data_IF_147449106752
#
_entry.id   IF_147449106752
#
_cell.length_a   1.000
_cell.length_b   1.000
_cell.length_c   1.000
_cell.angle_alpha   90.00
_cell.angle_beta   90.00
_cell.angle_gamma   90.00
#
_symmetry.space_group_name_H-M   'P 1'
#
loop_
_entity.id
_entity.type
_entity.pdbx_description
1 polymer ?
#
# COMPACT_ATOMS: atom_id res chain seq x y z
N UNK A 1 8.51 -8.38 0.57
CA UNK A 1 7.17 -7.22 1.14
C UNK A 1 6.95 -8.61 2.34
N UNK A 2 6.76 -8.94 3.56
CA UNK A 2 6.15 -10.19 4.19
C UNK A 2 5.84 -9.30 5.36
N UNK A 3 3.87 -9.66 5.40
CA UNK A 3 3.27 -8.67 6.63
C UNK A 3 3.84 -8.90 7.82
N UNK A 4 3.84 -8.14 8.45
CA UNK A 4 4.05 -7.87 10.08
C UNK A 4 2.63 -8.40 10.66
N UNK A 5 2.88 -9.22 11.25
CA UNK A 5 1.58 -9.17 12.38
C UNK A 5 1.61 -7.95 13.41
N UNK A 6 0.60 -7.14 13.56
CA UNK A 6 0.35 -6.22 14.13
C UNK A 6 -0.42 -6.56 15.08
N UNK A 7 -0.08 -5.84 16.65
CA UNK A 7 -1.29 -6.06 17.58
C UNK A 7 -2.37 -4.97 17.37
N UNK A 8 -3.81 -5.86 17.35
CA UNK A 8 -4.98 -5.00 17.48
C UNK A 8 -4.77 -3.87 18.53
N UNK A 9 -5.22 -2.40 18.26
CA UNK A 9 -5.23 -1.45 19.01
C UNK A 9 -6.40 -1.26 18.69
N UNK A 10 -7.67 -1.06 19.62
CA UNK A 10 -8.81 -0.76 20.11
C UNK A 10 -9.88 0.51 19.06
N UNK A 11 -8.77 1.22 18.70
CA UNK A 11 -9.66 2.57 18.20
C UNK A 11 -8.37 3.47 16.95
N UNK A 12 -7.35 2.53 16.39
CA UNK A 12 -6.36 2.91 15.35
C UNK A 12 -6.74 1.40 14.49
N UNK A 13 -6.58 1.97 13.20
CA UNK A 13 -6.72 0.74 12.07
C UNK A 13 -5.01 1.01 12.06
N UNK A 14 -3.71 -0.37 11.40
CA UNK A 14 -2.89 -0.62 11.09
C UNK A 14 -2.84 -1.70 10.69
N UNK A 15 -1.44 -1.42 9.44
CA UNK A 15 -0.96 -2.45 8.40
C UNK A 15 0.13 -2.55 8.43
N UNK A 16 1.04 -3.11 8.51
CA UNK A 16 2.51 -3.54 8.66
C UNK A 16 2.93 -4.12 7.74
N UNK A 17 3.95 -3.97 6.94
CA UNK A 17 5.05 -5.03 6.11
C UNK A 17 6.14 -4.52 6.19
N UNK A 18 7.26 -5.69 6.02
CA UNK A 18 8.41 -5.55 6.19
C UNK A 18 9.53 -5.69 4.36
N UNK A 19 10.25 -4.19 4.13
CA UNK A 19 11.19 -4.45 2.87
C UNK A 19 12.76 -5.10 2.95
N UNK A 20 12.89 -5.70 2.74
CA UNK A 20 14.34 -6.20 3.01
C UNK A 20 15.05 -5.59 1.71
N UNK A 21 16.13 -5.36 2.15
CA UNK A 21 16.86 -4.83 1.04
C UNK A 21 18.04 -5.28 1.07
N UNK A 22 18.78 -6.16 2.48
CA UNK A 22 19.94 -6.84 2.18
C UNK A 22 19.13 -8.12 3.71
N UNK A 23 19.67 -9.11 3.62
CA UNK A 23 20.10 -10.15 5.58
C UNK A 23 20.22 -9.38 6.54
N UNK A 24 20.91 -8.03 6.11
CA UNK A 24 21.03 -7.27 7.43
C UNK A 24 20.21 -6.05 7.49
N UNK A 25 19.69 -5.72 6.48
CA UNK A 25 19.23 -4.12 6.27
C UNK A 25 17.64 -4.96 5.82
N UNK A 26 16.58 -4.82 6.79
CA UNK A 26 14.92 -4.37 6.65
C UNK A 26 14.20 -3.11 7.65
N UNK A 27 13.60 -2.85 6.75
CA UNK A 27 12.19 -1.55 6.94
C UNK A 27 10.94 -1.98 7.28
N UNK A 28 10.80 -1.82 8.23
CA UNK A 28 9.54 -2.06 8.94
C UNK A 28 8.69 -0.22 8.42
N UNK A 29 7.50 -0.91 8.03
CA UNK A 29 6.33 0.14 6.86
C UNK A 29 5.20 -0.19 7.31
N UNK A 30 4.68 0.70 8.66
CA UNK A 30 3.34 1.01 9.06
C UNK A 30 2.49 2.18 8.22
N UNK A 31 1.01 1.48 7.25
CA UNK A 31 0.28 2.21 7.44
C UNK A 31 -0.68 2.74 8.85
N UNK A 32 -1.18 3.68 8.80
CA UNK A 32 -1.78 3.83 10.25
C UNK A 32 -3.13 4.85 10.11
N UNK A 33 -4.37 4.43 10.40
CA UNK A 33 -5.66 5.56 10.41
C UNK A 33 -6.47 5.57 11.35
N UNK A 34 -5.96 6.86 12.36
CA UNK A 34 -6.68 6.78 13.70
C UNK A 34 -7.47 8.51 13.44
N UNK A 35 -9.39 7.71 13.27
CA UNK A 35 -10.21 7.95 13.33
C UNK A 35 -10.77 9.25 14.22
N UNK A 36 -10.32 9.35 15.66
CA UNK A 36 -10.63 10.11 16.51
C UNK A 36 -9.31 10.81 17.02
N UNK A 37 -9.30 12.05 16.48
CA UNK A 37 -8.04 12.91 17.27
C UNK A 37 -7.50 13.09 18.71
N UNK A 38 -9.09 12.54 19.74
CA UNK A 38 -9.06 12.61 20.87
C UNK A 38 -8.44 11.19 21.54
N UNK A 39 -8.04 10.10 20.90
CA UNK A 39 -7.71 8.67 21.33
C UNK A 39 -6.24 8.95 21.88
N UNK A 40 -5.92 7.69 22.98
CA UNK A 40 -4.35 7.93 23.36
C UNK A 40 -3.55 7.03 21.68
N UNK A 41 -2.65 7.73 21.55
CA UNK A 41 -1.66 6.21 20.42
C UNK A 41 -0.80 6.23 20.84
N UNK A 42 0.16 7.07 22.26
CA UNK A 42 1.62 6.40 22.80
C UNK A 42 1.62 4.94 22.61
N UNK A 43 0.82 4.07 23.60
CA UNK A 43 1.06 2.38 23.46
C UNK A 43 1.27 2.46 22.03
N UNK A 44 0.62 2.81 20.53
CA UNK A 44 1.19 2.23 19.60
C UNK A 44 2.42 2.83 19.18
N UNK A 45 2.47 4.23 19.68
CA UNK A 45 4.01 4.58 18.90
C UNK A 45 4.71 3.81 19.68
N UNK A 46 4.73 3.56 21.18
CA UNK A 46 5.84 2.65 21.87
C UNK A 46 6.02 1.12 21.14
N UNK A 47 5.24 0.53 21.43
CA UNK A 47 5.50 -0.81 20.88
C UNK A 47 5.99 -0.57 19.20
N UNK A 48 5.71 0.55 18.18
CA UNK A 48 6.12 0.61 16.88
C UNK A 48 7.65 1.26 17.31
N UNK A 49 8.01 1.83 18.19
CA UNK A 49 9.12 2.01 17.74
C UNK A 49 10.30 1.36 18.83
N UNK A 50 9.56 0.20 19.26
CA UNK A 50 10.80 -0.96 20.19
C UNK A 50 11.28 -2.07 19.17
N UNK A 51 10.48 -1.99 17.95
CA UNK A 51 11.25 -2.92 16.80
C UNK A 51 12.79 -2.79 16.40
N UNK A 52 13.18 -4.22 16.41
CA UNK A 52 14.73 -3.71 15.59
C UNK A 52 15.21 -2.96 14.42
N UNK A 53 14.13 -3.22 13.70
CA UNK A 53 14.24 -2.86 11.89
C UNK A 53 14.23 -1.16 12.05
N UNK A 54 14.61 -0.39 11.51
CA UNK A 54 14.78 1.00 10.95
C UNK A 54 12.78 1.09 10.38
N UNK A 55 12.01 2.13 10.79
CA UNK A 55 11.25 1.76 10.12
C UNK A 55 10.10 3.51 10.06
N UNK A 56 9.30 3.23 8.98
CA UNK A 56 8.64 4.29 8.40
C UNK A 56 7.16 3.99 9.25
N UNK A 57 6.49 4.96 9.38
CA UNK A 57 5.14 4.64 10.34
C UNK A 57 4.28 6.25 9.59
N UNK A 58 3.51 6.09 8.24
CA UNK A 58 2.74 6.54 7.74
C UNK A 58 0.94 6.82 7.83
N UNK A 59 0.35 8.01 7.63
CA UNK A 59 -0.71 7.42 8.14
C UNK A 59 -2.12 8.77 8.74
N UNK A 60 -2.89 8.83 8.29
CA UNK A 60 -3.43 9.87 8.51
C UNK A 60 -4.25 9.51 10.44
N UNK A 61 -3.73 11.21 10.88
CA UNK A 61 -3.56 10.56 12.51
C UNK A 61 -4.98 11.48 13.20
N UNK A 62 -5.31 12.10 12.33
CA UNK A 62 -6.23 13.44 12.93
C UNK A 62 -5.98 13.89 13.93
N UNK A 63 -4.66 14.30 14.20
CA UNK A 63 -3.57 14.65 15.03
C UNK A 63 -3.35 16.47 14.96
N UNK A 64 -3.46 17.25 15.74
CA UNK A 64 -3.61 18.63 15.68
C UNK A 64 -2.14 18.50 16.65
N UNK A 65 -0.97 19.60 16.23
CA UNK A 65 0.18 20.37 17.19
C UNK A 65 0.66 21.57 16.29
N UNK A 66 1.21 22.35 16.99
CA UNK A 66 1.75 23.39 16.67
C UNK A 66 3.15 22.35 15.96
N UNK A 67 3.56 21.37 16.31
CA UNK A 67 4.98 20.97 15.71
C UNK A 67 5.09 20.63 14.06
N UNK A 68 3.73 20.83 13.85
CA UNK A 68 3.48 20.27 12.41
C UNK A 68 2.56 21.27 11.66
N UNK A 69 1.30 22.13 12.40
CA UNK A 69 0.43 22.43 11.81
C UNK A 69 0.11 24.19 12.80
N UNK A 70 0.32 25.81 12.14
CA UNK A 70 0.27 26.06 13.24
C UNK A 70 -1.51 26.85 13.76
N UNK A 71 -2.70 26.05 12.71
CA UNK A 71 -4.07 26.71 12.48
C UNK A 71 -4.53 25.75 13.42
N UNK A 72 -4.46 25.06 14.24
CA UNK A 72 -5.34 24.25 15.10
C UNK A 72 -4.87 24.06 16.69
N UNK A 73 -5.62 24.22 17.42
CA UNK A 73 -5.23 24.05 18.97
C UNK A 73 -5.04 22.38 19.04
N UNK A 74 -4.18 22.10 19.74
CA UNK A 74 -3.57 20.69 19.94
C UNK A 74 -4.42 20.10 20.53
N UNK A 75 -4.72 18.60 20.03
CA UNK A 75 -5.82 17.60 20.63
C UNK A 75 -4.61 16.66 21.30
N UNK A 76 -5.33 15.59 21.53
CA UNK A 76 -4.66 14.66 22.62
C UNK A 76 -3.41 13.77 21.80
N UNK A 77 -3.83 13.37 20.65
CA UNK A 77 -3.36 12.90 19.66
C UNK A 77 -1.98 13.63 19.01
N UNK A 78 -2.13 14.85 18.94
CA UNK A 78 -1.53 15.53 18.74
C UNK A 78 0.20 16.13 19.91
N UNK A 79 -1.01 15.90 21.07
CA UNK A 79 0.64 16.22 21.86
C UNK A 79 0.97 15.28 22.61
N UNK A 80 0.28 14.01 22.33
CA UNK A 80 0.86 12.44 22.25
C UNK A 80 2.22 12.32 21.46
N UNK A 81 1.92 12.61 20.29
CA UNK A 81 2.87 12.38 18.72
C UNK A 81 4.12 13.28 19.18
N UNK A 82 3.89 14.37 19.45
CA UNK A 82 4.56 15.70 19.74
C UNK A 82 5.39 15.74 20.97
N UNK A 83 5.11 15.05 22.05
CA UNK A 83 5.36 14.36 22.98
C UNK A 83 6.80 13.11 22.80
N UNK A 84 6.28 12.54 22.34
CA UNK A 84 6.66 10.96 22.05
C UNK A 84 8.07 11.54 21.00
N UNK A 85 8.20 12.17 19.51
CA UNK A 85 9.09 12.54 19.03
C UNK A 85 9.82 13.26 19.41
N UNK A 86 9.57 14.44 21.22
CA UNK A 86 10.42 15.09 21.22
C UNK A 86 11.54 14.23 22.59
N UNK A 87 10.74 13.02 23.10
CA UNK A 87 11.64 12.02 24.26
C UNK A 87 11.93 10.84 23.10
N UNK A 88 12.74 10.90 22.12
CA UNK A 88 12.86 9.29 21.14
C UNK A 88 13.84 9.72 20.35
N UNK A 89 14.91 9.42 20.55
CA UNK A 89 16.67 9.50 19.97
C UNK A 89 15.83 9.05 18.62
N UNK A 90 15.11 7.60 18.03
CA UNK A 90 15.50 7.18 17.06
C UNK A 90 14.05 7.48 15.84
N UNK A 91 13.22 8.21 16.40
CA UNK A 91 12.08 8.32 15.29
C UNK A 91 12.22 10.16 15.28
N UNK A 92 11.74 10.66 13.79
CA UNK A 92 11.51 11.97 13.69
C UNK A 92 10.71 12.61 12.65
N UNK A 93 10.15 13.84 12.98
CA UNK A 93 8.36 13.37 11.95
C UNK A 93 9.30 14.11 10.74
N UNK A 94 9.04 13.39 9.42
CA UNK A 94 9.34 13.59 8.14
C UNK A 94 8.48 14.68 6.97
N UNK A 95 7.44 15.01 8.01
CA UNK A 95 6.32 15.64 7.24
C UNK A 95 6.78 17.07 7.43
N UNK A 96 6.51 18.31 7.06
CA UNK A 96 7.12 19.34 7.23
C UNK A 96 6.02 20.18 7.80
N UNK A 97 7.04 21.56 8.18
CA UNK A 97 5.77 22.29 9.04
C UNK A 97 4.53 22.85 8.31
N UNK A 98 3.17 22.92 8.43
CA UNK A 98 2.26 23.88 7.49
C UNK A 98 2.10 23.07 6.05
N UNK A 99 2.48 21.45 5.97
CA UNK A 99 2.21 21.06 4.72
C UNK A 99 1.16 19.93 4.51
N UNK A 100 0.41 21.19 3.65
CA UNK A 100 -1.16 20.76 3.46
C UNK A 100 -1.73 19.43 3.14
N UNK A 101 -1.68 18.32 3.92
CA UNK A 101 -2.51 17.04 3.54
C UNK A 101 -3.90 16.93 3.39
N UNK A 102 -4.61 17.59 3.94
CA UNK A 102 -5.66 17.89 3.85
C UNK A 102 -6.66 19.35 3.33
N UNK A 103 -7.33 19.52 2.31
CA UNK A 103 -8.16 20.48 1.98
C UNK A 103 -10.10 20.31 2.43
N UNK A 104 -10.10 21.24 3.42
CA UNK A 104 -11.88 21.21 3.38
C UNK A 104 -12.83 21.86 2.03
N UNK A 105 -13.73 20.58 1.96
CA UNK A 105 -14.18 20.83 0.43
C UNK A 105 -14.94 22.06 1.01
N UNK A 106 -15.50 22.30 1.95
CA UNK A 106 -16.58 23.73 2.27
C UNK A 106 -15.69 24.89 2.41
N UNK A 107 -15.11 25.28 3.22
CA UNK A 107 -14.26 25.66 3.72
C UNK A 107 -12.75 26.31 3.09
N UNK A 108 -12.20 25.25 2.24
CA UNK A 108 -11.37 25.47 1.82
C UNK A 108 -9.96 25.50 2.53
N UNK A 109 -9.79 25.46 3.88
CA UNK A 109 -9.00 25.32 4.97
C UNK A 109 -7.91 24.52 5.30
N UNK A 110 -6.82 24.53 5.16
CA UNK A 110 -5.91 23.36 4.82
C UNK A 110 -5.15 22.79 5.94
N UNK A 111 -5.45 21.89 6.21
CA UNK A 111 -4.48 21.02 7.40
C UNK A 111 -3.35 19.84 7.25
N UNK A 112 -2.92 19.82 8.30
CA UNK A 112 -1.55 18.73 7.88
C UNK A 112 -2.24 17.75 9.43
N UNK A 113 -2.99 16.68 8.98
CA UNK A 113 -3.23 15.74 9.20
C UNK A 113 -2.63 14.39 8.88
N UNK A 114 -2.43 14.05 7.90
CA UNK A 114 -1.27 12.81 7.35
C UNK A 114 -0.19 12.81 7.86
N UNK A 115 0.70 12.15 8.55
CA UNK A 115 1.60 12.20 9.30
C UNK A 115 2.96 11.12 8.65
N UNK A 116 3.95 11.90 8.08
CA UNK A 116 5.03 10.29 7.88
C UNK A 116 6.24 10.64 9.19
N UNK A 117 6.34 9.97 9.58
CA UNK A 117 7.35 9.80 10.93
C UNK A 117 8.29 8.32 10.21
N UNK A 118 9.46 8.43 10.86
CA UNK A 118 10.82 7.45 10.12
C UNK A 118 11.86 7.40 11.09
N UNK A 119 12.22 6.31 11.25
CA UNK A 119 14.02 6.45 11.53
C UNK A 119 14.38 7.48 11.39
N UNK A 120 15.46 8.47 12.33
CA UNK A 120 16.11 9.47 11.90
C UNK A 120 17.11 9.43 10.89
N UNK A 121 18.01 8.39 10.96
CA UNK A 121 19.10 7.42 10.01
C UNK A 121 18.37 7.51 8.28
N UNK A 122 16.81 7.22 8.62
CA UNK A 122 16.36 7.03 7.02
C UNK A 122 16.01 8.41 6.77
N UNK A 123 15.69 9.60 7.58
CA UNK A 123 14.89 11.11 6.97
C UNK A 123 16.08 11.67 6.79
N UNK A 124 17.31 10.97 7.15
CA UNK A 124 18.75 12.35 5.60
C UNK A 124 19.12 12.01 4.78
N UNK A 125 18.33 11.11 4.01
CA UNK A 125 18.21 10.51 2.85
C UNK A 125 16.56 10.03 2.24
N UNK A 126 15.96 11.21 2.80
CA UNK A 126 14.78 10.45 1.72
C UNK A 126 14.09 12.52 1.72
N UNK A 127 13.84 12.77 0.44
CA UNK A 127 12.75 14.12 -0.11
C UNK A 127 11.65 14.06 0.34
N UNK A 128 10.92 14.40 0.65
CA UNK A 128 8.67 14.61 0.66
C UNK A 128 8.18 15.75 0.08
N UNK A 129 7.46 15.68 -1.08
CA UNK A 129 6.50 16.55 -1.55
C UNK A 129 5.11 15.89 -1.31
N UNK A 130 4.19 17.09 -1.76
CA UNK A 130 2.67 16.76 -1.94
C UNK A 130 2.52 16.05 -3.34
N UNK A 131 2.03 15.07 -3.67
CA UNK A 131 1.31 14.57 -4.58
C UNK A 131 0.06 15.31 -4.89
N UNK A 132 -0.39 14.79 -6.20
CA UNK A 132 -1.62 15.09 -6.80
C UNK A 132 -2.92 14.80 -6.25
N UNK A 133 -3.80 15.98 -6.37
CA UNK A 133 -4.86 15.66 -5.50
C UNK A 133 -6.06 14.51 -6.68
N UNK A 134 -6.35 13.19 -5.93
CA UNK A 134 -6.67 12.83 -6.32
C UNK A 134 -8.08 12.30 -6.40
N UNK A 135 -9.43 13.27 -5.74
CA UNK A 135 -10.85 13.56 -5.69
C UNK A 135 -11.22 13.28 -4.50
N UNK A 136 -10.17 13.19 -3.47
CA UNK A 136 -10.45 13.14 -1.97
C UNK A 136 -10.11 14.26 -1.22
N UNK A 137 -10.71 14.92 -0.47
CA UNK A 137 -10.20 16.30 0.43
C UNK A 137 -8.56 15.85 0.90
N UNK A 138 -7.75 14.62 0.74
CA UNK A 138 -6.92 14.74 1.00
C UNK A 138 -6.19 14.51 0.13
N UNK A 139 -4.61 14.69 -0.34
CA UNK A 139 -3.28 15.06 -0.66
C UNK A 139 -2.20 14.24 -0.57
N UNK A 140 -2.15 13.25 -1.27
CA UNK A 140 -1.07 12.15 -0.52
C UNK A 140 0.31 12.40 -0.55
N UNK A 141 0.74 11.96 0.42
CA UNK A 141 2.64 12.12 0.79
C UNK A 141 3.10 11.51 -0.27
N UNK A 142 4.20 12.06 -1.03
CA UNK A 142 4.92 11.52 -1.62
C UNK A 142 6.75 11.30 -1.00
N UNK A 143 7.31 10.62 -0.84
CA UNK A 143 8.36 10.51 -0.11
C UNK A 143 9.44 9.66 -0.38
N UNK A 144 10.48 9.69 -1.39
CA UNK A 144 11.72 9.42 -1.60
C UNK A 144 12.88 9.00 -1.20
N UNK A 145 12.63 7.56 -0.54
CA UNK A 145 14.43 7.01 0.54
C UNK A 145 15.11 7.03 -0.70
N UNK A 146 16.42 7.73 -0.65
CA UNK A 146 17.94 7.18 -1.52
C UNK A 146 18.41 6.29 -0.81
N UNK A 147 18.57 5.04 -1.74
CA UNK A 147 19.67 4.10 -0.82
C UNK A 147 20.41 3.50 -1.62
N UNK A 148 21.60 3.20 -1.54
CA UNK A 148 22.56 2.53 -2.70
C UNK A 148 22.67 0.93 -2.47
N UNK A 149 21.76 0.49 -1.56
CA UNK A 149 21.08 -0.87 -1.74
C UNK A 149 20.42 -1.34 -2.09
N UNK A 150 20.64 -2.34 -3.15
CA UNK A 150 19.84 -3.34 -4.40
C UNK A 150 18.61 -3.36 -2.98
N UNK A 151 17.08 -3.21 -3.56
CA UNK A 151 16.20 -3.89 -2.96
C UNK A 151 15.88 -5.30 -3.38
N UNK A 152 16.19 -6.49 -2.34
CA UNK A 152 16.16 -7.98 -2.94
C UNK A 152 14.51 -7.83 -2.76
N UNK A 153 14.46 -8.20 -3.97
CA UNK A 153 13.28 -8.74 -4.75
C UNK A 153 12.97 -10.23 -4.10
N UNK A 154 11.78 -10.34 -3.22
CA UNK A 154 11.24 -11.69 -3.07
C UNK A 154 10.87 -11.92 -4.35
N UNK A 155 11.85 -13.22 -3.83
CA UNK A 155 11.36 -14.26 -4.33
C UNK A 155 10.18 -14.79 -4.16
N UNK A 156 9.21 -14.59 -5.43
CA UNK A 156 7.60 -14.78 -5.46
C UNK A 156 7.58 -16.21 -5.32
N UNK A 157 6.34 -17.06 -4.56
CA UNK A 157 6.29 -17.84 -4.67
C UNK A 157 6.21 -18.60 -6.14
N UNK A 158 6.79 -19.27 -6.92
CA UNK A 158 6.12 -19.78 -8.37
C UNK A 158 4.80 -20.63 -8.35
N UNK A 159 4.22 -19.82 -9.66
CA UNK A 159 2.92 -19.97 -9.43
C UNK A 159 2.50 -20.92 -10.92
N UNK A 160 1.81 -22.11 -11.14
CA UNK A 160 1.48 -22.73 -11.78
C UNK A 160 0.61 -21.88 -12.67
N UNK A 161 0.75 -22.06 -13.96
CA UNK A 161 -0.17 -21.43 -15.18
C UNK A 161 -1.14 -22.60 -15.34
N UNK A 162 -2.08 -22.69 -14.88
CA UNK A 162 -3.20 -23.77 -15.30
C UNK A 162 -4.22 -23.57 -16.74
N UNK A 163 -4.16 -24.51 -17.50
CA UNK A 163 -5.16 -24.13 -18.91
C UNK A 163 -5.89 -25.17 -18.47
N UNK A 164 -7.35 -25.22 -19.13
CA UNK A 164 -8.51 -25.76 -18.35
C UNK A 164 -8.40 -26.75 -19.92
N UNK A 165 -7.99 -26.71 -20.96
CA UNK A 165 -7.52 -27.98 -21.71
C UNK A 165 -6.74 -28.96 -21.69
N UNK A 166 -5.91 -28.75 -20.32
CA UNK A 166 -4.65 -29.71 -20.04
C UNK A 166 -4.95 -30.68 -18.94
N UNK A 167 -5.99 -30.07 -18.43
CA UNK A 167 -6.13 -31.31 -17.13
C UNK A 167 -6.30 -32.47 -17.69
N UNK A 168 -7.13 -32.68 -18.49
CA UNK A 168 -7.30 -34.52 -19.06
C UNK A 168 -6.38 -35.35 -19.05
N UNK A 169 -4.91 -34.50 -19.86
CA UNK A 169 -3.23 -34.91 -19.77
C UNK A 169 -2.93 -34.81 -18.03
N UNK A 170 -3.08 -33.80 -17.65
CA UNK A 170 -2.97 -34.07 -16.01
C UNK A 170 -3.65 -35.27 -15.08
N UNK A 171 -5.06 -35.13 -15.80
CA UNK A 171 -5.53 -36.49 -14.87
C UNK A 171 -5.17 -37.65 -14.86
N UNK A 172 -4.60 -38.28 -16.43
CA UNK A 172 -3.93 -39.55 -17.17
C UNK A 172 -2.38 -39.21 -16.29
N UNK A 173 -1.69 -38.86 -16.47
CA UNK A 173 -0.85 -38.71 -16.05
C UNK A 173 -0.38 -38.90 -14.06
N UNK A 174 -1.26 -38.12 -13.88
CA UNK A 174 -1.59 -38.63 -12.21
C UNK A 174 -2.00 -40.18 -11.46
N UNK A 175 -3.02 -40.58 -12.49
CA UNK A 175 -3.39 -41.99 -12.33
C UNK A 175 -2.59 -42.80 -12.49
N UNK A 176 -1.41 -42.54 -14.15
CA UNK A 176 -0.62 -43.37 -13.98
C UNK A 176 0.44 -43.61 -13.31
N UNK A 177 0.81 -42.53 -12.44
CA UNK A 177 1.55 -41.95 -11.48
C UNK A 177 1.65 -43.03 -10.28
N UNK A 178 0.61 -42.69 -9.65
CA UNK A 178 -0.18 -43.16 -8.14
C UNK A 178 -0.42 -45.01 -8.60
N UNK A 179 -0.88 -45.50 -9.83
CA UNK A 179 -0.91 -46.97 -9.92
C UNK A 179 0.67 -47.79 -9.85
N UNK A 180 1.61 -47.10 -11.01
CA UNK A 180 2.94 -47.52 -11.20
C UNK A 180 3.94 -47.20 -9.36
N UNK A 181 3.16 -46.29 -8.85
CA UNK A 181 3.59 -46.28 -7.80
C UNK A 181 2.68 -46.67 -6.71
N UNK A 182 2.20 -47.80 -6.71
CA UNK A 182 1.54 -48.35 -5.97
C UNK A 182 0.70 -48.18 -4.75
N UNK A 183 0.40 -46.52 -4.84
CA UNK A 183 -0.25 -45.20 -3.72
C UNK A 183 -1.44 -46.37 -2.98
N UNK A 184 -2.50 -47.08 -3.46
CA UNK A 184 -3.43 -48.09 -2.56
C UNK A 184 -2.84 -49.14 -1.81
N UNK A 185 -1.66 -49.54 -2.13
CA UNK A 185 -1.27 -50.90 -0.75
C UNK A 185 -0.32 -50.24 -0.96
N UNK A 186 0.04 -49.11 -0.01
CA UNK A 186 0.91 -48.72 0.86
C UNK A 186 0.46 -48.64 2.38
N UNK A 187 0.81 -49.67 3.10
CA UNK A 187 0.32 -49.38 4.48
C UNK A 187 0.60 -48.48 5.24
N UNK A 188 1.80 -48.05 5.05
CA UNK A 188 2.47 -46.59 5.83
C UNK A 188 1.90 -45.41 5.47
N UNK A 189 1.04 -44.25 6.35
CA UNK A 189 0.64 -42.98 5.96
C UNK A 189 1.62 -42.14 5.62
N UNK A 190 3.28 -41.82 5.74
CA UNK A 190 3.87 -41.22 5.66
C UNK A 190 4.58 -41.57 3.84
N UNK A 191 4.42 -42.97 3.70
CA UNK A 191 5.01 -43.58 2.71
C UNK A 191 3.65 -43.17 1.14
N UNK A 192 2.44 -43.10 1.72
CA UNK A 192 1.61 -42.93 0.55
C UNK A 192 1.50 -41.40 0.79
N UNK A 193 1.75 -40.79 1.80
CA UNK A 193 1.48 -38.79 1.54
C UNK A 193 2.86 -38.55 0.56
N UNK A 194 4.05 -39.40 0.89
CA UNK A 194 4.90 -39.12 0.08
C UNK A 194 4.61 -39.31 -1.53
N UNK A 195 4.17 -40.45 -1.93
CA UNK A 195 3.89 -40.96 -3.65
C UNK A 195 3.03 -40.61 -3.94
N UNK A 196 1.73 -39.75 -3.20
CA UNK A 196 0.91 -38.81 -3.65
C UNK A 196 1.66 -37.24 -3.72
N UNK A 197 1.86 -37.00 -3.12
CA UNK A 197 2.58 -35.40 -3.67
C UNK A 197 3.40 -35.33 -4.26
N UNK A 198 4.66 -36.24 -4.67
CA UNK A 198 5.66 -36.23 -5.90
C UNK A 198 4.57 -36.53 -7.15
N UNK A 199 3.53 -37.63 -7.31
CA UNK A 199 2.85 -37.65 -8.12
C UNK A 199 2.40 -36.69 -8.96
N UNK A 200 1.50 -35.77 -8.06
CA UNK A 200 0.79 -34.34 -8.19
C UNK A 200 2.12 -33.15 -8.51
N UNK A 201 3.36 -33.19 -7.72
CA UNK A 201 4.33 -32.28 -8.28
C UNK A 201 4.83 -32.85 -9.83
N UNK A 202 5.49 -33.82 -10.24
CA UNK A 202 5.66 -34.02 -11.37
C UNK A 202 4.27 -34.44 -12.40
N UNK A 203 3.63 -35.01 -11.86
CA UNK A 203 2.28 -34.59 -12.78
C UNK A 203 1.90 -32.79 -12.89
N UNK A 204 2.54 -32.02 -12.37
CA UNK A 204 1.82 -31.03 -12.87
C UNK A 204 3.06 -30.22 -13.15
N UNK A 205 4.31 -30.94 -13.09
CA UNK A 205 5.55 -30.15 -14.18
C UNK A 205 5.72 -30.78 -15.34
N UNK A 206 4.98 -31.88 -15.61
CA UNK A 206 4.72 -32.45 -17.32
C UNK A 206 3.92 -31.46 -17.84
N UNK A 207 2.52 -31.14 -16.93
CA UNK A 207 1.41 -30.57 -17.63
C UNK A 207 1.28 -29.40 -17.84
N UNK A 208 1.43 -28.23 -16.58
CA UNK A 208 1.42 -27.03 -16.44
C UNK A 208 2.77 -26.35 -16.62
N UNK A 209 2.73 -24.86 -16.89
CA UNK A 209 3.92 -24.19 -16.81
C UNK A 209 3.88 -23.60 -15.29
N UNK A 210 5.30 -23.68 -14.43
CA UNK A 210 5.52 -23.07 -13.52
C UNK A 210 5.74 -22.18 -13.99
N UNK A 211 5.49 -20.89 -13.35
CA UNK A 211 5.74 -19.58 -13.57
C UNK A 211 6.81 -19.09 -12.78
N UNK A 212 8.18 -19.51 -12.89
CA UNK A 212 9.24 -18.84 -12.28
C UNK A 212 9.84 -17.16 -12.19
N UNK A 213 9.19 -16.91 -13.52
CA UNK A 213 9.55 -15.29 -13.91
C UNK A 213 9.46 -13.86 -13.02
N UNK A 214 10.06 -13.41 -13.22
CA UNK A 214 9.45 -11.95 -12.31
C UNK A 214 9.00 -11.14 -13.26
N UNK A 215 7.58 -11.40 -14.22
CA UNK A 215 6.77 -10.20 -14.38
C UNK A 215 6.24 -9.02 -13.36
N UNK A 216 7.16 -7.75 -12.69
CA UNK A 216 6.54 -7.36 -12.62
C UNK A 216 6.38 -6.27 -13.64
N UNK A 217 5.18 -6.22 -14.08
CA UNK A 217 4.56 -5.60 -15.17
C UNK A 217 4.45 -3.97 -14.72
N UNK A 218 5.73 -3.56 -15.01
CA UNK A 218 5.82 -1.94 -14.46
C UNK A 218 4.60 -1.17 -14.35
N UNK A 219 2.91 -1.63 -15.24
CA UNK A 219 2.06 -0.76 -15.08
C UNK A 219 1.35 -2.07 -14.67
N UNK A 220 0.68 -1.94 -12.97
CA UNK A 220 -0.40 -2.59 -13.01
C UNK A 220 -1.52 -1.92 -14.03
N UNK A 221 -1.33 -2.15 -15.33
CA UNK A 221 -2.46 -1.99 -16.11
C UNK A 221 -3.68 -1.95 -15.50
N UNK A 222 -4.36 -1.13 -14.89
CA UNK A 222 -5.85 -1.31 -14.54
C UNK A 222 -6.43 -1.85 -15.63
N UNK A 223 -7.32 -2.82 -16.25
CA UNK A 223 -7.18 -3.50 -17.78
C UNK A 223 -8.36 -2.79 -18.05
N UNK A 224 -9.47 -1.90 -17.11
CA UNK A 224 -9.99 -0.90 -17.80
C UNK A 224 -10.05 0.57 -17.86
N UNK A 225 -8.55 1.03 -17.88
CA UNK A 225 -8.03 2.30 -18.02
C UNK A 225 -7.45 2.04 -19.09
N UNK A 226 -8.06 3.25 -20.49
CA UNK A 226 -7.73 4.01 -21.16
C UNK A 226 -7.11 4.98 -21.60
N UNK A 227 -7.27 5.69 -23.00
CA UNK A 227 -6.47 6.88 -23.22
C UNK A 227 -7.62 8.18 -22.68
N UNK A 228 -8.86 7.69 -23.05
CA UNK A 228 -10.30 8.50 -22.27
C UNK A 228 -10.09 8.86 -20.79
N UNK A 229 -9.74 8.07 -20.03
CA UNK A 229 -9.89 8.09 -18.86
C UNK A 229 -8.40 8.60 -17.93
N UNK A 230 -7.41 8.77 -19.03
CA UNK A 230 -6.05 9.09 -18.87
C UNK A 230 -6.78 10.96 -19.34
N UNK A 231 -6.81 11.35 -20.49
CA UNK A 231 -7.67 12.73 -20.87
C UNK A 231 -8.46 13.35 -20.15
N UNK A 232 -9.58 12.70 -19.15
CA UNK A 232 -10.42 12.93 -18.37
C UNK A 232 -10.12 13.75 -16.99
N UNK A 233 -8.78 12.72 -16.55
CA UNK A 233 -7.77 12.99 -15.33
C UNK A 233 -7.08 13.98 -15.73
N UNK A 234 -6.47 14.08 -16.71
CA UNK A 234 -5.80 15.86 -16.62
C UNK A 234 -6.39 16.69 -17.04
N UNK A 235 -7.88 16.89 -17.35
CA UNK A 235 -8.86 17.87 -17.95
C UNK A 235 -9.11 18.28 -16.43
N UNK A 236 -9.58 17.02 -15.56
CA UNK A 236 -10.10 17.28 -14.26
C UNK A 236 -8.92 18.35 -13.01
N UNK A 237 -7.25 17.72 -13.40
CA UNK A 237 -6.25 18.09 -12.76
C UNK A 237 -6.01 19.85 -13.02
N UNK A 238 -6.09 19.85 -14.64
CA UNK A 238 -5.80 21.74 -14.73
C UNK A 238 -7.11 22.53 -14.12
N UNK A 239 -8.00 21.70 -14.22
CA UNK A 239 -9.76 22.59 -13.97
C UNK A 239 -9.49 22.83 -12.56
N UNK A 240 -8.62 21.44 -11.53
CA UNK A 240 -8.72 21.62 -10.06
C UNK A 240 -7.41 23.09 -9.65
N UNK A 241 -6.51 22.89 -10.44
CA UNK A 241 -5.35 23.95 -10.44
C UNK A 241 -6.12 25.03 -10.62
N UNK A 242 -6.21 25.08 -11.93
CA UNK A 242 -7.03 26.91 -11.91
C UNK A 242 -8.06 27.31 -10.98
N UNK A 243 -9.17 26.36 -10.50
CA UNK A 243 -9.93 26.64 -9.25
C UNK A 243 -9.47 26.78 -8.12
N UNK A 244 -8.18 26.37 -7.34
CA UNK A 244 -7.69 26.46 -6.82
C UNK A 244 -6.62 27.45 -6.65
N UNK A 245 -6.09 28.15 -7.99
CA UNK A 245 -5.39 29.91 -8.01
C UNK A 245 -6.72 30.51 -8.01
N UNK A 246 -7.89 30.47 -8.79
CA UNK A 246 -8.56 31.51 -9.00
C UNK A 246 -9.98 30.87 -8.49
N UNK A 247 -10.27 31.10 -7.27
CA UNK A 247 -11.60 30.52 -6.74
C UNK A 247 -13.27 31.48 -7.46
N UNK A 248 -13.11 31.18 -8.54
CA UNK A 248 -14.12 32.20 -9.25
C UNK A 248 -15.53 30.86 -9.48
N UNK A 249 -17.18 31.48 -9.37
CA UNK A 249 -17.86 30.53 -10.08
C UNK A 249 -17.87 30.05 -10.98
N UNK A 250 -16.94 30.78 -12.33
CA UNK A 250 -16.98 29.68 -13.01
C UNK A 250 -16.01 29.08 -13.33
N UNK A 251 -14.99 29.04 -12.39
CA UNK A 251 -14.01 27.83 -12.47
C UNK A 251 -14.27 26.96 -11.26
N UNK A 252 -15.13 27.36 -10.80
CA UNK A 252 -15.70 26.27 -9.77
C UNK A 252 -17.01 25.80 -10.33
N UNK A 253 -18.11 25.87 -11.30
CA UNK A 253 -18.13 24.95 -12.15
C UNK A 253 -17.34 24.22 -13.64
N UNK A 254 -16.98 24.79 -13.63
CA UNK A 254 -15.55 23.98 -14.75
C UNK A 254 -14.99 22.85 -13.53
N UNK A 255 -14.71 23.12 -12.81
CA UNK A 255 -13.99 22.25 -11.81
C UNK A 255 -15.10 20.88 -11.97
N UNK A 256 -16.81 21.40 -11.27
CA UNK A 256 -17.40 20.13 -11.10
C UNK A 256 -17.89 19.49 -12.51
N UNK A 257 -18.01 20.17 -13.37
CA UNK A 257 -18.22 19.63 -14.54
C UNK A 257 -16.83 18.35 -15.08
N UNK A 258 -15.55 18.90 -14.67
CA UNK A 258 -14.68 18.05 -15.16
C UNK A 258 -14.71 16.93 -14.29
N UNK A 259 -14.68 16.92 -12.62
CA UNK A 259 -15.28 15.93 -11.74
C UNK A 259 -15.67 14.90 -12.17
N UNK A 260 -16.99 15.46 -12.29
CA UNK A 260 -18.10 14.68 -13.33
C UNK A 260 -18.40 13.93 -14.48
N UNK A 261 -17.40 14.49 -15.55
CA UNK A 261 -17.35 13.51 -16.53
C UNK A 261 -16.12 12.70 -16.37
N UNK A 262 -14.99 12.94 -15.15
CA UNK A 262 -13.74 11.60 -14.71
C UNK A 262 -14.77 10.81 -14.31
N UNK A 263 -15.87 11.16 -13.30
CA UNK A 263 -15.93 9.75 -12.37
C UNK A 263 -17.10 9.08 -13.55
N UNK A 264 -17.85 9.51 -14.51
CA UNK A 264 -18.54 9.14 -15.81
C UNK A 264 -18.01 8.26 -16.50
N UNK A 265 -16.55 8.49 -17.53
CA UNK A 265 -15.85 7.68 -17.83
C UNK A 265 -14.66 6.29 -17.16
N UNK A 266 -15.00 6.55 -16.15
CA UNK A 266 -14.31 5.73 -15.18
C UNK A 266 -15.19 4.66 -14.77
N UNK A 267 -16.23 4.63 -14.70
CA UNK A 267 -17.36 3.84 -14.30
C UNK A 267 -17.56 3.51 -15.58
N UNK A 268 -17.41 4.08 -16.63
CA UNK A 268 -18.26 3.14 -17.99
C UNK A 268 -16.81 2.22 -18.52
N UNK A 269 -15.67 3.02 -17.87
CA UNK A 269 -15.12 1.97 -18.81
C UNK A 269 -14.74 0.62 -17.20
N UNK A 270 -14.63 0.95 -16.65
CA UNK A 270 -14.76 -0.17 -15.99
C UNK A 270 -16.36 -1.58 -15.93
N UNK A 271 -17.14 -0.62 -16.65
CA UNK A 271 -18.13 -1.67 -17.02
C UNK A 271 -18.20 -2.06 -18.05
N UNK A 272 -17.38 -1.50 -18.97
CA UNK A 272 -17.59 -2.11 -20.36
C UNK A 272 -16.58 -3.51 -20.32
N UNK A 273 -15.75 -3.79 -19.39
CA UNK A 273 -14.73 -4.88 -18.73
C UNK A 273 -15.65 -6.11 -18.51
N UNK A 274 -16.75 -5.55 -16.85
CA UNK A 274 -17.58 -6.48 -16.45
C UNK A 274 -18.53 -7.46 -17.09
N UNK A 275 -18.54 -6.75 -18.46
CA UNK A 275 -19.94 -7.56 -19.30
C UNK A 275 -18.90 -7.94 -20.25
#
# INVERSE_FOLDING_TARGET
MTRIPVQQFPKCEIVGFTITFSIKTKIDVYSIYCPDGNESILNLLHYLSKRRNHCIIGGDFNGHSPRWSNSHLSNKIGREISSFLTNSDNLTLLTPKNFPTRIDPVTRKKSTLDLTIMSSQLAHSTSIKLGPHLGSDHLPIIFKLQTKEKIIKQKIQPKWKYKEKEWPKWNESITRKLSEKKFIESENPQEAFNIFHESVLESSKETFILNTEVRCSKNINKPWWNEECSKKIAEYRRAWKKYTKWPTPENRTEYNRAMALKKKTIREAEKKRLG
#
